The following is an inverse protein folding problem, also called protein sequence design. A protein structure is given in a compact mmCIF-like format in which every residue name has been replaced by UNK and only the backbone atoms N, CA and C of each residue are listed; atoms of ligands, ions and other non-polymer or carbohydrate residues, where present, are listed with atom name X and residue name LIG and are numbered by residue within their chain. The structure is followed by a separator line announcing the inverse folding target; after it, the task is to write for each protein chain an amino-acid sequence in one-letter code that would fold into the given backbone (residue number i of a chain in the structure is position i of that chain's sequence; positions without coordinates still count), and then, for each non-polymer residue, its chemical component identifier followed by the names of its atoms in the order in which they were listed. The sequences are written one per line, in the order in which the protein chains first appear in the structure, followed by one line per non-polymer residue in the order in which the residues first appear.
data_IF_293025205839
#
_entry.id   IF_293025205839
#
_cell.length_a   1.000
_cell.length_b   1.000
_cell.length_c   1.000
_cell.angle_alpha   90.00
_cell.angle_beta   90.00
_cell.angle_gamma   90.00
#
_symmetry.space_group_name_H-M   'P 1'
#
loop_
_entity.id
_entity.type
_entity.pdbx_description
1 polymer ?
#
# COMPACT_ATOMS: atom_id res chain seq x y z
N UNK A 1 87.25 -3.89 -6.21
CA UNK A 1 85.62 -5.13 -5.81
C UNK A 1 85.06 -4.16 -4.33
N UNK A 2 84.48 -3.66 -4.48
CA UNK A 2 83.51 -2.96 -3.76
C UNK A 2 82.23 -3.16 -3.76
N UNK A 3 81.41 -2.95 -2.62
CA UNK A 3 80.01 -3.39 -1.96
C UNK A 3 79.45 -4.37 -1.54
N UNK A 4 78.98 -4.68 -0.29
CA UNK A 4 78.09 -5.32 0.53
C UNK A 4 78.15 -4.75 2.05
N UNK A 5 77.82 -3.40 2.29
CA UNK A 5 76.96 -3.30 3.88
C UNK A 5 76.42 -1.98 3.58
N UNK A 6 75.21 -2.43 3.30
CA UNK A 6 73.91 -1.25 2.92
C UNK A 6 72.46 -2.00 2.34
N UNK A 7 72.19 -2.73 3.83
CA UNK A 7 70.44 -3.67 3.18
C UNK A 7 69.65 -4.10 4.31
N UNK A 8 70.29 -3.53 6.23
CA UNK A 8 69.59 -3.82 7.15
C UNK A 8 68.81 -2.73 7.60
N UNK A 9 69.00 -1.66 7.66
CA UNK A 9 67.87 -0.30 8.28
C UNK A 9 66.51 -0.21 7.42
N UNK A 10 66.68 -0.33 5.89
CA UNK A 10 64.96 -0.13 5.64
C UNK A 10 64.45 -1.13 5.71
N UNK A 11 64.14 -1.87 6.13
CA UNK A 11 63.26 -3.43 6.02
C UNK A 11 62.62 -3.06 7.48
N UNK A 12 62.86 -2.87 8.81
CA UNK A 12 62.23 -2.46 10.32
C UNK A 12 61.33 -1.23 10.24
N UNK A 13 61.79 -0.06 9.44
CA UNK A 13 61.10 0.77 9.39
C UNK A 13 60.21 0.54 8.55
N UNK A 14 60.45 -0.15 7.52
CA UNK A 14 58.93 -0.03 6.71
C UNK A 14 57.77 -0.58 7.36
N UNK A 15 58.57 -1.76 7.93
CA UNK A 15 57.19 -2.82 8.88
C UNK A 15 56.33 -1.52 9.89
N UNK A 16 56.89 -0.85 10.22
CA UNK A 16 56.63 -0.44 11.82
C UNK A 16 55.94 0.89 10.72
N UNK A 17 55.80 1.39 9.63
CA UNK A 17 54.77 2.61 9.15
C UNK A 17 53.66 1.73 8.29
N UNK A 18 53.97 0.28 7.66
CA UNK A 18 52.73 -0.23 7.64
C UNK A 18 52.03 -0.76 8.28
N UNK A 19 52.11 -0.58 9.58
CA UNK A 19 51.01 -1.01 10.89
C UNK A 19 50.24 -0.26 11.33
N UNK A 20 50.10 1.39 11.06
CA UNK A 20 49.85 2.32 11.13
C UNK A 20 48.80 3.46 10.24
N UNK A 21 48.21 2.23 9.21
CA UNK A 21 47.34 2.39 8.28
C UNK A 21 46.01 1.19 7.82
N UNK A 22 46.03 0.79 8.95
CA UNK A 22 44.57 0.17 8.96
C UNK A 22 43.80 1.51 9.89
N UNK A 23 43.29 2.42 9.29
CA UNK A 23 41.88 2.96 9.31
C UNK A 23 41.23 2.53 9.98
N UNK A 24 41.18 1.91 11.34
CA UNK A 24 40.22 1.52 11.96
C UNK A 24 38.42 2.18 11.61
N UNK A 25 38.21 2.08 10.73
CA UNK A 25 36.63 3.23 10.61
C UNK A 25 36.09 2.60 11.69
N UNK A 26 35.75 3.41 12.93
CA UNK A 26 34.45 3.24 13.96
C UNK A 26 33.12 2.36 13.49
N UNK A 27 33.10 1.36 14.59
CA UNK A 27 31.54 1.04 13.80
C UNK A 27 30.72 1.67 13.57
N UNK A 28 29.65 1.43 12.30
CA UNK A 28 28.39 1.73 12.11
C UNK A 28 27.37 2.43 13.65
N UNK A 29 26.70 3.76 14.16
CA UNK A 29 26.01 3.59 15.16
C UNK A 29 24.64 3.07 14.95
N UNK A 30 24.57 1.63 15.36
CA UNK A 30 23.27 1.06 14.93
C UNK A 30 21.44 1.39 16.08
N UNK A 31 20.63 1.74 15.55
CA UNK A 31 19.81 1.90 16.46
C UNK A 31 18.66 0.63 15.70
N UNK A 32 17.92 -0.25 16.86
CA UNK A 32 17.02 -1.12 16.08
C UNK A 32 15.57 -1.13 17.06
N UNK A 33 15.19 -1.03 16.04
CA UNK A 33 13.62 -0.84 15.73
C UNK A 33 12.97 -2.52 16.01
N UNK A 34 11.59 -2.69 16.97
CA UNK A 34 11.15 -4.03 16.74
C UNK A 34 9.51 -3.64 16.85
N UNK A 35 8.91 -4.08 16.58
CA UNK A 35 7.36 -4.04 16.90
C UNK A 35 6.57 -4.38 18.34
N UNK A 36 7.72 -4.70 18.98
CA UNK A 36 7.75 -5.22 20.69
C UNK A 36 8.83 -4.35 21.40
N UNK A 37 9.17 -3.67 20.75
CA UNK A 37 10.15 -2.43 21.81
C UNK A 37 9.76 -2.04 22.30
N UNK A 38 10.54 -0.41 23.11
CA UNK A 38 9.84 0.57 23.91
C UNK A 38 10.73 1.55 23.25
N UNK A 39 9.78 2.43 23.56
CA UNK A 39 9.99 3.79 22.52
C UNK A 39 10.94 4.90 23.76
N UNK A 40 10.19 4.50 24.97
CA UNK A 40 11.55 4.79 26.16
C UNK A 40 13.18 4.74 26.59
N UNK A 41 13.05 3.12 25.71
CA UNK A 41 14.25 2.46 25.37
C UNK A 41 15.83 3.44 24.64
N UNK A 42 16.74 2.42 24.47
CA UNK A 42 18.23 3.08 24.25
C UNK A 42 17.87 2.54 22.87
N UNK A 43 17.81 1.34 22.20
CA UNK A 43 17.30 1.55 20.98
C UNK A 43 18.42 0.76 20.28
N UNK A 44 18.77 -0.21 21.52
CA UNK A 44 20.28 -1.17 21.45
C UNK A 44 19.21 -2.52 21.13
N UNK A 45 20.55 -3.22 20.38
CA UNK A 45 19.66 -5.01 19.72
C UNK A 45 19.26 -5.70 20.72
N UNK A 46 19.20 -5.26 22.06
CA UNK A 46 18.58 -5.97 23.07
C UNK A 46 17.44 -5.48 23.60
N UNK A 47 17.76 -3.85 23.28
CA UNK A 47 16.72 -3.20 23.98
C UNK A 47 16.12 -2.26 22.52
N UNK A 48 15.33 -2.21 21.67
CA UNK A 48 14.80 -1.84 20.34
C UNK A 48 13.91 -1.39 20.81
N UNK A 49 13.85 0.34 20.13
CA UNK A 49 12.98 0.87 19.85
C UNK A 49 11.43 0.36 19.40
N UNK A 50 10.76 1.21 19.78
CA UNK A 50 9.03 0.32 19.21
C UNK A 50 8.57 0.81 17.81
N UNK A 51 8.83 2.16 17.44
CA UNK A 51 8.24 3.09 16.32
C UNK A 51 9.27 3.36 15.60
N UNK A 52 9.59 3.57 14.13
CA UNK A 52 9.87 3.78 13.18
C UNK A 52 10.16 5.10 13.21
N UNK A 53 9.29 6.81 13.82
CA UNK A 53 9.44 7.66 14.36
C UNK A 53 10.44 7.69 15.29
N UNK A 54 10.21 7.14 16.36
CA UNK A 54 11.41 7.10 17.28
C UNK A 54 13.05 6.65 17.35
N UNK A 55 12.74 5.65 16.19
CA UNK A 55 14.11 5.33 15.81
C UNK A 55 14.39 6.42 14.44
N UNK A 56 13.68 7.28 13.37
CA UNK A 56 14.46 8.57 13.26
C UNK A 56 14.97 9.55 14.44
N UNK A 57 14.22 9.86 15.43
CA UNK A 57 14.24 10.79 16.48
C UNK A 57 16.11 10.65 16.99
N UNK A 58 16.13 9.26 17.36
CA UNK A 58 16.93 8.77 17.83
C UNK A 58 18.44 9.28 16.83
N UNK A 59 18.11 8.97 15.25
CA UNK A 59 19.18 9.24 14.17
C UNK A 59 19.82 9.98 14.18
N UNK A 60 18.67 11.39 14.50
CA UNK A 60 18.61 12.89 14.53
C UNK A 60 19.51 13.22 15.57
N UNK A 61 19.35 12.74 16.67
CA UNK A 61 19.92 13.22 17.99
C UNK A 61 21.00 12.76 17.64
N UNK A 62 21.90 11.70 16.90
CA UNK A 62 23.37 10.73 16.57
C UNK A 62 23.80 12.37 15.41
N UNK A 63 22.71 12.91 14.65
CA UNK A 63 23.11 13.64 13.68
C UNK A 63 24.04 14.94 14.24
N UNK A 64 22.84 15.66 14.88
CA UNK A 64 23.21 16.78 16.07
C UNK A 64 24.29 16.66 16.80
N UNK A 65 24.58 15.60 17.13
CA UNK A 65 25.61 15.78 17.75
C UNK A 65 27.01 15.51 16.91
N UNK A 66 26.94 15.19 15.62
CA UNK A 66 28.19 15.19 15.06
C UNK A 66 28.36 13.82 14.73
N UNK A 67 27.89 13.31 13.43
CA UNK A 67 28.46 11.69 13.16
C UNK A 67 29.61 11.85 12.98
N UNK A 68 30.59 10.79 13.46
CA UNK A 68 32.07 10.52 13.46
C UNK A 68 31.75 9.17 12.78
N UNK A 69 31.03 8.15 12.41
CA UNK A 69 31.12 6.86 11.79
C UNK A 69 29.52 6.58 11.48
N UNK A 70 29.29 6.51 10.27
CA UNK A 70 27.96 5.97 9.38
C UNK A 70 26.29 5.43 10.55
N UNK A 71 25.54 6.03 10.29
CA UNK A 71 25.00 5.36 11.30
C UNK A 71 23.35 4.47 10.80
N UNK A 72 23.25 2.97 11.31
CA UNK A 72 22.28 2.62 10.25
C UNK A 72 20.63 2.31 11.53
N UNK A 73 20.10 2.26 11.22
CA UNK A 73 18.53 1.99 11.48
C UNK A 73 18.32 0.74 11.10
N UNK A 74 17.91 -0.35 12.14
CA UNK A 74 18.11 -1.47 11.94
C UNK A 74 16.37 -2.06 12.16
N UNK A 75 15.73 -2.35 11.07
CA UNK A 75 14.25 -2.58 11.51
C UNK A 75 14.16 -4.11 11.22
N UNK A 76 13.49 -4.58 12.25
CA UNK A 76 13.17 -5.94 12.71
C UNK A 76 12.48 -6.40 12.02
N UNK A 77 12.18 -7.62 11.77
CA UNK A 77 10.87 -8.40 11.11
C UNK A 77 9.59 -7.82 11.72
N UNK A 78 8.30 -7.94 11.15
CA UNK A 78 7.22 -7.72 11.34
C UNK A 78 6.76 -6.12 10.82
N UNK A 79 5.26 -5.86 11.23
CA UNK A 79 4.34 -5.04 10.14
C UNK A 79 4.70 -3.43 11.70
N UNK A 80 5.00 -2.78 10.93
CA UNK A 80 4.96 -1.18 11.47
C UNK A 80 3.43 -0.34 10.54
N UNK A 81 1.94 -0.40 11.86
CA UNK A 81 1.21 0.32 11.01
C UNK A 81 1.78 1.72 11.32
N UNK A 82 1.14 2.55 10.56
CA UNK A 82 1.67 4.26 10.36
C UNK A 82 0.07 4.60 10.13
N UNK A 83 0.00 5.63 10.78
CA UNK A 83 -1.53 6.58 10.69
C UNK A 83 -1.26 7.57 10.42
N UNK A 84 0.09 8.05 10.74
CA UNK A 84 0.64 8.92 10.10
C UNK A 84 2.35 8.54 8.84
N UNK A 85 2.52 9.74 8.08
CA UNK A 85 3.54 9.34 7.47
C UNK A 85 5.00 9.39 8.39
N UNK A 86 6.08 8.32 8.16
CA UNK A 86 7.22 8.87 8.32
C UNK A 86 7.76 9.84 7.49
N UNK A 87 7.93 10.90 7.98
CA UNK A 87 8.58 12.07 7.63
C UNK A 87 10.27 12.05 7.76
N UNK A 88 11.19 12.12 6.82
CA UNK A 88 12.71 12.31 6.91
C UNK A 88 12.96 13.33 6.13
N UNK A 89 13.27 14.30 6.88
CA UNK A 89 13.62 15.56 6.37
C UNK A 89 15.33 15.79 6.27
N UNK A 90 15.66 17.08 5.60
CA UNK A 90 16.89 17.43 5.33
C UNK A 90 17.79 16.86 7.32
N UNK A 91 17.13 17.38 8.26
CA UNK A 91 17.83 17.11 9.58
C UNK A 91 18.34 15.60 9.84
N UNK A 92 17.47 14.64 9.08
CA UNK A 92 18.00 13.18 9.02
C UNK A 92 18.90 12.68 8.00
N UNK A 93 19.65 13.49 7.22
CA UNK A 93 20.26 12.92 5.95
C UNK A 93 22.27 12.61 6.91
N UNK A 94 22.66 11.86 6.54
CA UNK A 94 23.90 12.06 6.63
C UNK A 94 25.25 12.84 5.52
N UNK A 95 26.35 12.76 5.60
CA UNK A 95 27.02 12.84 4.60
C UNK A 95 27.51 11.71 3.77
N UNK A 96 28.08 11.80 2.66
CA UNK A 96 28.75 10.39 2.02
C UNK A 96 29.61 9.92 2.65
N UNK A 97 30.46 10.07 3.88
CA UNK A 97 31.14 9.12 4.61
C UNK A 97 30.58 9.10 5.89
N UNK A 98 29.29 9.22 6.19
CA UNK A 98 28.76 9.30 7.23
C UNK A 98 27.32 9.13 6.85
N UNK A 99 26.91 8.38 6.43
CA UNK A 99 25.65 7.40 5.68
C UNK A 99 24.80 7.19 6.66
N UNK A 100 23.36 7.75 6.62
CA UNK A 100 22.47 7.59 7.70
C UNK A 100 21.65 6.10 6.66
N UNK A 101 21.22 5.33 6.63
CA UNK A 101 21.19 3.74 6.48
C UNK A 101 19.58 3.06 7.05
N UNK A 102 18.55 3.11 6.92
CA UNK A 102 17.66 2.44 7.05
C UNK A 102 17.37 0.86 6.26
N UNK A 103 17.67 -0.41 7.16
CA UNK A 103 17.83 -1.35 6.19
C UNK A 103 16.72 -2.32 7.05
N UNK A 104 16.24 -3.36 6.73
CA UNK A 104 16.28 -4.79 7.02
C UNK A 104 16.99 -5.15 7.99
N UNK A 105 16.74 -5.77 9.40
CA UNK A 105 17.46 -6.89 9.81
C UNK A 105 17.56 -8.32 8.95
N UNK A 106 18.64 -9.09 9.55
CA UNK A 106 18.57 -10.57 8.34
C UNK A 106 17.24 -11.43 8.90
N UNK A 107 16.95 -11.87 7.79
CA UNK A 107 15.58 -12.54 8.17
C UNK A 107 14.39 -12.25 7.32
N UNK A 108 13.44 -12.27 8.33
CA UNK A 108 12.51 -12.08 7.15
C UNK A 108 12.00 -9.94 7.19
N UNK A 109 11.87 -10.07 6.09
CA UNK A 109 11.07 -8.76 6.07
C UNK A 109 10.41 -7.90 6.80
N UNK A 110 10.54 -6.77 7.80
CA UNK A 110 9.56 -5.52 7.73
C UNK A 110 8.66 -5.25 6.67
N UNK A 111 7.21 -4.91 7.05
CA UNK A 111 6.11 -4.43 6.26
C UNK A 111 6.59 -2.85 7.39
N UNK A 112 6.35 -1.83 6.41
CA UNK A 112 5.54 -0.74 6.39
C UNK A 112 4.19 -0.57 6.11
N UNK A 113 3.34 -0.33 6.69
CA UNK A 113 2.17 -0.51 6.52
C UNK A 113 0.99 0.84 6.77
N UNK A 114 0.29 1.09 5.43
CA UNK A 114 -0.41 2.71 5.90
C UNK A 114 -1.84 1.99 6.47
N UNK A 115 -1.95 0.97 6.47
CA UNK A 115 -3.20 -0.25 6.87
C UNK A 115 -3.61 -0.21 8.18
N UNK A 116 -4.91 -0.17 8.49
CA UNK A 116 -5.72 -0.48 9.71
C UNK A 116 -6.31 -1.74 9.59
N UNK A 117 -5.65 -2.84 10.74
CA UNK A 117 -6.74 -4.03 10.66
C UNK A 117 -8.00 -3.80 11.39
N UNK A 118 -9.02 -4.43 9.93
CA UNK A 118 -9.97 -4.10 11.06
C UNK A 118 -10.50 -5.56 11.47
N UNK A 119 -11.62 -4.94 12.52
CA UNK A 119 -11.59 -6.31 13.95
C UNK A 119 -13.48 -6.33 13.82
N UNK A 120 -13.82 -7.31 15.12
CA UNK A 120 -14.82 -7.38 15.09
C UNK A 120 -15.86 -8.42 14.09
N UNK A 121 -15.24 -8.88 13.14
CA UNK A 121 -15.94 -9.93 12.28
C UNK A 121 -16.63 -10.82 12.58
N UNK A 122 -18.09 -11.37 12.09
CA UNK A 122 -18.73 -12.05 12.42
C UNK A 122 -18.74 -12.89 11.52
N UNK A 123 -18.82 -14.87 11.22
CA UNK A 123 -19.46 -15.05 10.50
C UNK A 123 -21.09 -15.14 9.85
N UNK A 124 -21.43 -15.36 8.56
CA UNK A 124 -22.84 -14.81 8.31
C UNK A 124 -23.26 -15.65 7.56
N UNK A 125 -23.70 -17.26 7.08
CA UNK A 125 -23.76 -17.70 6.19
C UNK A 125 -22.32 -18.65 5.54
N UNK A 126 -21.77 -17.50 4.10
CA UNK A 126 -20.95 -17.48 3.51
C UNK A 126 -20.31 -16.71 3.17
N UNK A 127 -20.49 -15.82 3.89
CA UNK A 127 -19.93 -14.49 4.29
C UNK A 127 -19.36 -13.93 5.46
N UNK A 128 -18.41 -12.87 5.59
CA UNK A 128 -17.92 -12.48 6.47
C UNK A 128 -18.17 -10.88 7.45
N UNK A 129 -18.80 -10.33 8.35
CA UNK A 129 -19.26 -8.96 8.45
C UNK A 129 -18.53 -8.22 9.34
N UNK A 130 -18.43 -7.73 9.25
CA UNK A 130 -17.64 -6.20 10.58
C UNK A 130 -18.22 -4.94 10.35
N UNK A 131 -18.70 -4.36 11.67
CA UNK A 131 -19.15 -3.16 11.70
C UNK A 131 -18.43 -1.81 11.61
N UNK A 132 -18.17 -1.21 11.35
CA UNK A 132 -17.25 0.12 10.51
C UNK A 132 -18.03 1.62 10.80
N UNK A 133 -18.14 1.76 12.15
CA UNK A 133 -18.72 3.60 12.77
C UNK A 133 -18.59 4.15 11.94
N UNK A 134 -17.36 4.52 11.98
CA UNK A 134 -16.19 5.61 11.21
C UNK A 134 -16.58 5.39 9.47
N UNK A 135 -17.29 4.09 8.78
CA UNK A 135 -17.78 4.60 7.50
C UNK A 135 -19.21 4.69 7.26
N UNK A 136 -19.67 4.30 8.39
CA UNK A 136 -20.99 5.24 8.13
C UNK A 136 -21.53 6.92 8.80
N UNK A 137 -20.40 7.06 9.50
CA UNK A 137 -20.06 8.61 9.44
C UNK A 137 -19.22 9.05 8.46
N UNK A 138 -19.16 8.82 7.50
CA UNK A 138 -18.29 9.49 5.92
C UNK A 138 -16.68 9.81 6.47
N UNK A 139 -16.11 9.09 7.92
CA UNK A 139 -14.51 9.22 8.40
C UNK A 139 -13.19 8.75 7.69
N UNK A 140 -14.22 7.09 7.51
CA UNK A 140 -13.21 6.07 7.04
C UNK A 140 -13.94 5.54 5.81
N UNK A 141 -13.80 6.10 4.86
CA UNK A 141 -13.57 5.21 3.86
C UNK A 141 -12.56 4.56 2.35
N UNK A 142 -12.80 3.19 2.12
CA UNK A 142 -11.91 3.10 1.16
C UNK A 142 -11.76 2.51 -0.23
N UNK A 143 -11.57 2.00 -1.08
CA UNK A 143 -11.19 0.94 -2.33
C UNK A 143 -10.64 0.09 -2.48
N UNK A 144 -9.88 -0.49 -1.15
CA UNK A 144 -8.95 -1.34 -1.27
C UNK A 144 -8.89 -1.94 0.04
N UNK A 145 -9.06 -3.64 -0.03
CA UNK A 145 -9.01 -4.32 0.98
C UNK A 145 -8.22 -5.61 1.28
N UNK A 146 -7.02 -5.76 1.98
CA UNK A 146 -6.50 -6.74 2.02
C UNK A 146 -6.73 -8.00 3.09
N UNK A 147 -6.79 -9.23 2.35
CA UNK A 147 -7.23 -10.16 3.78
C UNK A 147 -5.99 -11.21 3.59
N UNK A 148 -5.35 -12.01 4.81
CA UNK A 148 -4.51 -12.61 4.55
C UNK A 148 -3.12 -11.99 3.82
N UNK A 149 -2.82 -10.62 3.86
CA UNK A 149 -1.68 -10.16 2.71
C UNK A 149 -2.23 -9.87 1.47
N UNK A 150 -2.97 -10.15 0.87
CA UNK A 150 -3.40 -10.55 -0.63
C UNK A 150 -5.05 -9.59 -0.57
N UNK A 151 -4.66 -8.49 -2.04
CA UNK A 151 -5.78 -7.78 -1.93
C UNK A 151 -7.04 -8.62 -2.54
N UNK A 152 -7.89 -7.67 -2.40
CA UNK A 152 -9.14 -8.33 -2.63
C UNK A 152 -9.82 -7.71 -3.75
N UNK A 153 -10.76 -8.24 -5.00
CA UNK A 153 -11.17 -7.34 -5.46
C UNK A 153 -12.91 -7.16 -4.89
N UNK A 154 -13.41 -5.44 -4.85
CA UNK A 154 -14.58 -4.84 -4.66
C UNK A 154 -15.36 -5.91 -5.48
N UNK A 155 -16.44 -6.52 -4.96
CA UNK A 155 -17.60 -7.15 -5.66
C UNK A 155 -18.12 -6.05 -7.02
N UNK A 156 -17.21 -6.66 -7.85
CA UNK A 156 -17.40 -6.48 -9.49
C UNK A 156 -17.99 -7.29 -10.11
N UNK A 157 -18.62 -6.89 -11.39
CA UNK A 157 -19.19 -7.95 -12.67
C UNK A 157 -18.51 -7.09 -14.41
N UNK A 158 -18.25 -8.01 -15.01
CA UNK A 158 -18.18 -9.00 -14.51
C UNK A 158 -17.22 -9.39 -13.62
N UNK A 159 -16.91 -10.95 -13.17
CA UNK A 159 -16.09 -10.85 -12.30
C UNK A 159 -14.82 -11.34 -12.70
N UNK A 160 -14.94 -11.74 -14.30
CA UNK A 160 -13.68 -11.97 -15.02
C UNK A 160 -13.94 -10.93 -16.54
N UNK A 161 -13.09 -10.45 -16.91
CA UNK A 161 -12.94 -9.80 -18.29
C UNK A 161 -13.84 -8.82 -18.18
N UNK A 162 -14.57 -8.17 -19.01
CA UNK A 162 -15.61 -7.09 -19.25
C UNK A 162 -16.62 -7.22 -20.32
N UNK A 163 -17.69 -6.40 -19.99
CA UNK A 163 -18.95 -6.00 -20.44
C UNK A 163 -18.79 -4.63 -21.70
N UNK A 164 -19.57 -4.80 -22.65
CA UNK A 164 -19.16 -4.25 -23.86
C UNK A 164 -20.71 -3.62 -23.87
N UNK A 165 -20.83 -2.18 -24.54
CA UNK A 165 -20.96 -1.04 -24.86
C UNK A 165 -21.86 -1.44 -26.06
N UNK A 166 -23.23 -1.63 -26.07
CA UNK A 166 -24.41 -2.06 -26.92
C UNK A 166 -24.27 -0.27 -28.09
N UNK A 167 -25.00 0.67 -27.51
CA UNK A 167 -25.34 1.46 -28.49
C UNK A 167 -25.56 2.89 -27.19
N UNK A 168 -24.53 3.46 -27.86
CA UNK A 168 -24.69 5.22 -27.05
C UNK A 168 -25.93 5.95 -26.99
N UNK A 169 -26.50 6.62 -26.26
CA UNK A 169 -27.02 7.68 -25.99
C UNK A 169 -26.47 8.89 -26.09
N UNK A 170 -25.52 9.00 -25.16
CA UNK A 170 -25.19 10.25 -24.84
C UNK A 170 -23.95 9.91 -24.35
N UNK A 171 -22.60 10.60 -25.73
CA UNK A 171 -21.50 10.13 -25.53
C UNK A 171 -20.49 10.62 -24.95
N UNK A 172 -20.87 11.19 -23.76
CA UNK A 172 -20.39 11.62 -22.72
C UNK A 172 -20.86 10.50 -21.23
N UNK A 173 -22.07 10.32 -21.43
CA UNK A 173 -22.67 10.04 -19.74
C UNK A 173 -23.51 8.52 -20.19
N UNK A 174 -24.15 8.22 -21.26
CA UNK A 174 -25.00 7.32 -21.43
C UNK A 174 -25.04 6.30 -22.66
N UNK A 175 -25.29 5.21 -22.29
CA UNK A 175 -25.78 4.23 -23.10
C UNK A 175 -26.34 2.43 -22.98
N UNK A 176 -26.64 1.89 -23.58
CA UNK A 176 -26.72 0.52 -23.34
C UNK A 176 -25.96 -0.57 -23.45
N UNK A 177 -26.18 -1.63 -22.70
CA UNK A 177 -25.41 -2.94 -22.61
C UNK A 177 -25.99 -3.91 -22.89
N UNK A 178 -25.27 -5.01 -23.89
CA UNK A 178 -25.71 -5.96 -24.22
C UNK A 178 -26.73 -7.00 -23.37
N UNK A 179 -27.65 -7.30 -23.95
CA UNK A 179 -28.91 -8.19 -23.50
C UNK A 179 -27.39 -9.68 -22.57
N UNK A 180 -27.92 -9.77 -21.34
CA UNK A 180 -27.14 -10.86 -20.37
C UNK A 180 -25.60 -10.08 -19.55
N UNK A 181 -25.13 -9.09 -20.48
CA UNK A 181 -23.63 -8.50 -20.40
C UNK A 181 -23.47 -8.14 -18.34
N UNK A 182 -24.96 -7.66 -17.86
CA UNK A 182 -24.87 -7.25 -16.50
C UNK A 182 -26.10 -8.01 -15.94
N UNK A 183 -25.96 -8.28 -14.62
CA UNK A 183 -27.14 -8.54 -13.96
C UNK A 183 -28.37 -7.59 -13.65
N UNK A 184 -29.70 -8.24 -13.21
CA UNK A 184 -30.92 -7.51 -13.45
C UNK A 184 -30.62 -6.98 -11.55
N UNK A 185 -30.00 -5.60 -11.69
CA UNK A 185 -29.92 -4.87 -10.66
C UNK A 185 -31.04 -3.91 -10.61
N UNK A 186 -31.51 -3.15 -9.04
CA UNK A 186 -32.99 -3.33 -8.63
C UNK A 186 -32.71 -1.34 -8.66
N UNK A 187 -31.40 -1.07 -8.13
CA UNK A 187 -30.82 0.08 -8.51
C UNK A 187 -28.90 0.29 -8.72
N UNK A 188 -28.56 1.49 -8.63
CA UNK A 188 -27.36 1.55 -9.32
C UNK A 188 -26.81 1.47 -8.14
N UNK A 189 -27.56 1.85 -6.83
CA UNK A 189 -27.33 1.67 -5.49
C UNK A 189 -25.54 2.93 -4.90
N UNK A 190 -24.71 2.16 -4.54
CA UNK A 190 -23.38 2.84 -4.85
C UNK A 190 -22.36 2.04 -5.55
N UNK A 191 -22.78 2.09 -6.39
CA UNK A 191 -22.01 1.26 -7.83
C UNK A 191 -20.96 2.75 -8.40
N UNK A 192 -20.07 1.87 -9.07
CA UNK A 192 -19.11 2.65 -9.85
C UNK A 192 -18.95 1.93 -11.24
N UNK A 193 -19.13 2.73 -12.26
CA UNK A 193 -18.07 2.29 -13.47
C UNK A 193 -16.90 2.37 -13.94
N UNK A 194 -16.32 1.16 -14.30
CA UNK A 194 -14.40 1.40 -14.85
C UNK A 194 -15.14 1.61 -16.17
N UNK A 195 -14.67 2.18 -17.14
CA UNK A 195 -14.85 2.55 -18.28
C UNK A 195 -13.84 2.25 -18.92
N UNK A 196 -13.13 1.64 -19.70
CA UNK A 196 -11.54 1.42 -20.45
C UNK A 196 -11.93 2.55 -21.88
N UNK A 197 -10.87 3.46 -21.63
CA UNK A 197 -10.61 4.02 -23.18
C UNK A 197 -8.80 3.97 -23.02
N UNK A 198 -8.76 3.64 -23.97
CA UNK A 198 -6.96 3.82 -24.50
C UNK A 198 -6.06 2.93 -23.68
N UNK A 199 -5.31 3.89 -22.95
CA UNK A 199 -4.25 3.84 -22.06
C UNK A 199 -5.01 4.42 -20.32
N UNK A 200 -6.41 4.29 -20.52
CA UNK A 200 -7.10 4.89 -19.26
C UNK A 200 -8.29 4.42 -18.83
N UNK A 201 -8.73 4.79 -17.75
CA UNK A 201 -9.47 4.20 -17.24
C UNK A 201 -10.85 4.95 -16.59
N UNK A 202 -11.67 5.50 -16.87
CA UNK A 202 -13.33 6.43 -16.21
C UNK A 202 -13.36 5.44 -15.07
N UNK A 203 -12.99 5.96 -13.86
CA UNK A 203 -14.20 5.24 -12.49
C UNK A 203 -14.78 6.31 -12.06
N UNK A 204 -16.16 6.33 -12.34
CA UNK A 204 -17.12 7.15 -11.68
C UNK A 204 -18.49 6.48 -11.55
N UNK A 205 -18.85 7.38 -10.53
CA UNK A 205 -20.87 6.70 -9.95
C UNK A 205 -21.60 6.44 -11.50
N UNK A 206 -22.30 5.37 -10.78
CA UNK A 206 -23.37 5.50 -11.74
C UNK A 206 -24.03 6.24 -10.87
N UNK A 207 -25.33 6.98 -11.83
CA UNK A 207 -26.53 7.82 -11.56
C UNK A 207 -27.69 7.25 -11.67
N UNK A 208 -27.97 6.19 -12.47
CA UNK A 208 -28.89 6.05 -12.92
C UNK A 208 -29.01 4.19 -13.78
N UNK A 209 -29.67 2.79 -13.50
CA UNK A 209 -29.68 2.07 -14.29
C UNK A 209 -31.30 1.39 -14.48
N UNK A 210 -31.51 1.27 -15.91
CA UNK A 210 -33.02 0.45 -15.56
C UNK A 210 -32.38 -0.79 -16.62
N UNK A 211 -32.81 -2.01 -15.88
CA UNK A 211 -32.95 -3.10 -16.64
C UNK A 211 -33.43 -4.04 -18.02
N UNK A 212 -34.90 -2.94 -18.07
CA UNK A 212 -35.73 -3.22 -19.01
C UNK A 212 -35.25 -2.65 -20.61
N UNK A 213 -35.02 -1.19 -19.94
CA UNK A 213 -34.18 -0.64 -21.80
C UNK A 213 -32.65 -1.00 -21.31
N UNK A 214 -32.11 -1.59 -20.58
CA UNK A 214 -30.61 -1.69 -20.95
C UNK A 214 -29.70 -0.61 -20.74
N UNK A 215 -30.32 0.38 -20.10
CA UNK A 215 -29.43 1.53 -19.93
C UNK A 215 -28.63 2.02 -18.78
N UNK A 216 -27.52 1.96 -18.49
CA UNK A 216 -26.92 2.95 -17.60
C UNK A 216 -26.82 4.47 -17.95
N UNK A 217 -26.47 5.22 -17.15
CA UNK A 217 -25.86 6.71 -16.80
C UNK A 217 -25.10 6.69 -16.08
N UNK A 218 -23.67 7.82 -15.98
CA UNK A 218 -22.95 8.20 -15.06
C UNK A 218 -23.17 9.47 -15.02
N UNK A 219 -23.09 9.90 -13.22
CA UNK A 219 -22.88 11.00 -12.55
C UNK A 219 -22.38 12.26 -12.85
N UNK A 220 -21.03 11.85 -13.72
CA UNK A 220 -20.71 12.23 -14.36
C UNK A 220 -19.67 11.76 -15.79
N UNK A 221 -19.16 12.68 -16.56
CA UNK A 221 -18.66 12.58 -18.04
C UNK A 221 -17.90 11.73 -17.92
N UNK A 222 -17.72 10.37 -18.70
CA UNK A 222 -16.94 9.55 -19.23
C UNK A 222 -15.56 10.61 -20.18
N UNK A 223 -14.69 10.12 -19.99
CA UNK A 223 -13.51 10.83 -20.45
C UNK A 223 -13.08 12.08 -19.84
N UNK A 224 -12.19 12.78 -20.69
CA UNK A 224 -11.47 14.03 -20.83
C UNK A 224 -12.56 14.97 -21.83
N UNK A 225 -12.52 16.15 -22.26
CA UNK A 225 -12.87 17.10 -23.02
C UNK A 225 -12.75 16.76 -24.25
N UNK A 226 -11.89 15.93 -24.95
CA UNK A 226 -11.51 15.68 -26.65
C UNK A 226 -12.62 14.66 -26.25
N UNK A 227 -12.69 14.84 -27.89
CA UNK A 227 -13.53 13.98 -28.92
C UNK A 227 -13.36 12.39 -28.95
N UNK A 228 -11.71 11.80 -28.74
CA UNK A 228 -11.46 10.56 -28.75
C UNK A 228 -11.80 10.05 -27.24
N UNK A 229 -12.13 10.81 -26.46
CA UNK A 229 -12.47 10.33 -24.87
C UNK A 229 -14.07 10.16 -24.76
N UNK A 230 -14.67 10.22 -25.80
CA UNK A 230 -16.29 10.16 -26.11
C UNK A 230 -16.57 9.07 -25.35
N UNK A 231 -17.69 7.72 -24.97
CA UNK A 231 -18.13 7.16 -25.16
C UNK A 231 -18.23 6.51 -26.76
N UNK A 232 -17.22 5.27 -27.49
CA UNK A 232 -17.36 4.81 -28.26
C UNK A 232 -15.90 5.85 -29.14
N UNK A 233 -15.24 6.52 -29.01
CA UNK A 233 -14.73 7.44 -29.49
C UNK A 233 -13.40 6.78 -29.66
N UNK A 234 -13.30 6.03 -29.25
CA UNK A 234 -11.89 5.30 -29.03
C UNK A 234 -11.84 4.00 -29.69
N UNK A 235 -12.97 3.10 -29.62
CA UNK A 235 -13.14 1.84 -30.34
C UNK A 235 -14.57 1.56 -30.06
N UNK A 236 -15.49 0.76 -30.99
CA UNK A 236 -16.19 0.54 -31.49
C UNK A 236 -16.64 -0.46 -29.89
N UNK A 237 -18.34 -0.81 -29.44
CA UNK A 237 -18.18 -1.25 -28.50
C UNK A 237 -17.16 -1.21 -27.17
N UNK A 238 -17.21 0.00 -26.62
CA UNK A 238 -15.86 0.24 -25.41
C UNK A 238 -16.61 -1.40 -24.43
N UNK A 239 -15.24 -1.31 -23.89
CA UNK A 239 -15.32 -2.31 -22.38
C UNK A 239 -15.83 -1.62 -21.32
N UNK A 240 -16.58 -1.75 -20.27
CA UNK A 240 -16.66 -1.73 -18.96
C UNK A 240 -16.24 -2.98 -18.44
N UNK A 241 -16.71 -2.30 -16.71
CA UNK A 241 -17.16 -2.93 -15.72
C UNK A 241 -17.73 -2.25 -14.62
N UNK A 242 -18.72 -3.12 -14.06
CA UNK A 242 -19.36 -2.27 -12.54
C UNK A 242 -18.72 -2.64 -11.68
N UNK A 243 -18.57 -2.01 -10.27
CA UNK A 243 -17.85 -2.40 -9.10
C UNK A 243 -18.79 -1.89 -7.64
N UNK A 244 -18.56 -2.00 -6.80
CA UNK A 244 -19.39 -1.54 -5.75
C UNK A 244 -20.96 -1.53 -5.17
N UNK A 245 -21.30 -2.78 -5.60
CA UNK A 245 -22.68 -3.06 -5.49
C UNK A 245 -23.13 -4.35 -4.82
N UNK A 246 -24.04 -4.27 -3.86
CA UNK A 246 -24.25 -5.49 -2.58
C UNK A 246 -24.46 -6.89 -3.68
N UNK A 247 -25.62 -6.54 -4.41
CA UNK A 247 -25.77 -7.73 -5.53
C UNK A 247 -24.42 -8.19 -6.27
N UNK A 248 -23.67 -7.95 -6.51
CA UNK A 248 -22.21 -8.46 -6.93
C UNK A 248 -21.26 -8.80 -6.07
N UNK A 249 -21.72 -9.19 -4.81
CA UNK A 249 -21.03 -9.99 -3.88
C UNK A 249 -21.33 -11.28 -3.71
N UNK A 250 -21.02 -11.62 -4.96
CA UNK A 250 -21.29 -12.93 -5.43
C UNK A 250 -20.03 -14.52 -6.25
N UNK A 251 -18.63 -14.20 -6.06
CA UNK A 251 -17.84 -14.62 -6.22
C UNK A 251 -16.46 -14.61 -4.93
N UNK A 252 -15.73 -15.90 -4.14
CA UNK A 252 -14.90 -15.80 -3.41
C UNK A 252 -13.49 -14.47 -3.90
N UNK A 253 -13.39 -14.19 -2.48
CA UNK A 253 -12.20 -12.72 -2.63
C UNK A 253 -12.91 -11.52 -2.20
N UNK A 254 -14.31 -11.23 -3.05
CA UNK A 254 -15.04 -10.11 -2.58
C UNK A 254 -15.29 -9.17 -1.67
N UNK A 255 -15.47 -8.36 -1.47
CA UNK A 255 -15.69 -7.59 -0.88
C UNK A 255 -16.71 -5.84 -0.78
N UNK A 256 -17.80 -5.73 0.22
CA UNK A 256 -18.63 -4.61 -0.41
C UNK A 256 -18.86 -3.63 1.49
N UNK A 257 -18.47 -2.36 1.23
CA UNK A 257 -18.61 -1.90 2.02
C UNK A 257 -20.18 -0.91 2.23
N UNK A 258 -20.89 -0.87 2.52
CA UNK A 258 -22.50 -0.07 2.76
C UNK A 258 -22.07 0.94 3.86
N UNK A 259 -21.36 2.11 3.03
CA UNK A 259 -21.20 3.56 3.67
C UNK A 259 -22.97 3.79 4.45
N UNK A 260 -23.97 3.57 3.94
CA UNK A 260 -25.05 4.27 4.53
C UNK A 260 -25.39 3.61 6.53
N UNK A 261 -24.61 2.20 6.40
CA UNK A 261 -25.42 1.52 7.71
C UNK A 261 -23.94 1.18 8.26
N UNK A 262 -22.39 1.94 7.77
CA UNK A 262 -21.17 1.08 8.21
C UNK A 262 -20.72 -0.58 8.01
N UNK A 263 -21.45 -0.88 7.22
CA UNK A 263 -21.58 -2.70 7.29
C UNK A 263 -20.51 -2.77 6.46
N UNK A 264 -19.16 -3.44 6.45
CA UNK A 264 -18.28 -4.25 5.72
C UNK A 264 -18.67 -5.75 5.33
N UNK A 265 -18.91 -6.44 4.70
CA UNK A 265 -19.25 -7.63 4.07
C UNK A 265 -17.87 -8.12 3.06
N UNK A 266 -17.27 -9.63 3.20
CA UNK A 266 -16.55 -10.34 2.88
C UNK A 266 -17.15 -11.48 2.45
N UNK A 267 -16.78 -12.21 1.37
CA UNK A 267 -16.86 -13.46 1.14
C UNK A 267 -15.79 -14.26 1.00
N UNK A 268 -15.51 -14.80 2.03
CA UNK A 268 -14.19 -15.44 2.42
C UNK A 268 -13.60 -16.38 1.04
N UNK A 269 -12.26 -16.44 0.54
CA UNK A 269 -11.72 -17.38 -0.24
C UNK A 269 -11.56 -18.70 0.71
N UNK A 270 -11.60 -19.98 -0.22
CA UNK A 270 -11.55 -21.22 0.53
C UNK A 270 -9.84 -21.45 1.31
N UNK A 271 -10.14 -21.74 2.83
CA UNK A 271 -9.26 -21.55 3.84
C UNK A 271 -8.91 -20.61 4.87
N UNK A 272 -9.91 -19.50 4.55
CA UNK A 272 -9.16 -18.08 5.12
C UNK A 272 -11.20 -18.43 6.58
N UNK A 273 -10.35 -18.03 7.66
CA UNK A 273 -11.63 -18.50 8.76
C UNK A 273 -11.49 -16.91 9.56
N UNK A 274 -12.83 -16.48 10.51
CA UNK A 274 -12.34 -15.54 11.02
C UNK A 274 -11.62 -16.03 12.28
N UNK A 275 -11.37 -14.85 12.65
CA UNK A 275 -9.90 -14.96 13.77
C UNK A 275 -8.87 -15.20 13.89
N UNK A 276 -8.50 -15.75 12.58
CA UNK A 276 -7.06 -16.27 12.07
C UNK A 276 -6.34 -15.67 11.19
N UNK A 277 -7.32 -15.29 9.83
CA UNK A 277 -7.20 -14.32 8.70
C UNK A 277 -7.38 -12.87 9.06
N UNK A 278 -5.90 -11.78 8.65
CA UNK A 278 -5.84 -10.76 8.99
C UNK A 278 -6.80 -9.80 8.24
N UNK A 279 -7.53 -9.24 8.51
CA UNK A 279 -8.06 -8.58 7.17
C UNK A 279 -8.11 -6.50 7.40
N UNK A 280 -6.85 -6.06 6.34
CA UNK A 280 -6.61 -4.78 6.24
C UNK A 280 -7.57 -3.98 5.20
N UNK A 281 -7.56 -2.56 5.69
CA UNK A 281 -7.57 -2.05 4.77
C UNK A 281 -6.64 -0.23 5.08
N UNK A 282 -6.69 0.61 3.96
CA UNK A 282 -5.98 1.46 4.39
C UNK A 282 -6.57 2.93 4.81
N UNK A 283 -5.69 3.22 5.88
CA UNK A 283 -5.85 4.52 6.41
C UNK A 283 -5.25 5.85 5.91
N UNK A 284 -3.76 5.31 6.05
CA UNK A 284 -2.97 6.62 5.46
C UNK A 284 -2.54 6.49 4.09
N UNK A 285 -2.36 7.88 3.08
CA UNK A 285 -2.27 8.16 1.86
C UNK A 285 -0.88 8.13 1.40
N UNK A 286 0.13 8.18 2.35
CA UNK A 286 1.41 8.06 2.12
C UNK A 286 1.78 7.60 3.82
N UNK A 287 3.02 6.40 3.71
CA UNK A 287 3.64 5.86 4.55
C UNK A 287 4.97 6.53 4.92
N UNK A 288 5.35 7.53 4.00
CA UNK A 288 7.06 7.82 4.13
C UNK A 288 6.90 9.40 3.41
N UNK A 289 7.35 10.01 3.70
CA UNK A 289 7.80 11.74 2.99
C UNK A 289 8.83 12.20 3.25
#
# INVERSE_FOLDING_TARGET
MLIRQTALLAGVLGCVLALLLAASSAPAAEIHVAPGGNDAGPGTAERPVATLARARDAARALIAKGLTAPCEVVVHAGTYRLAEPLVLGPEDGGTADQAVTWRAADGPSPVVSGGRAITGWKQDGDVWRAAIPEAKAGAWTFNELFVGGERRPRARHPNEGYARVEKVIDDRRSFTWKEGDLPALADAGEAQLLFLHDWSVTRVRIASMDAASRTLATADRVGGPAAFWRVGGFEPHPRFSIENHPALLDAPGEWYLDTKTGVLTYRPMPGEAVGTTEVVAPVAAQVLV
#
